data_IF_144868213879
#
_entry.id   IF_144868213879
#
_cell.length_a   1.000
_cell.length_b   1.000
_cell.length_c   1.000
_cell.angle_alpha   90.00
_cell.angle_beta   90.00
_cell.angle_gamma   90.00
#
_symmetry.space_group_name_H-M   'P 1'
#
loop_
_entity.id
_entity.type
_entity.pdbx_description
1 polymer ?
#
# COMPACT_ATOMS: atom_id res chain seq x y z
N UNK A 1 -26.88 -13.50 5.02
CA UNK A 1 -25.10 -13.39 4.86
C UNK A 1 -25.16 -13.25 3.04
N UNK A 2 -24.95 -12.44 2.52
CA UNK A 2 -25.20 -11.69 1.54
C UNK A 2 -23.54 -11.30 0.42
N UNK A 3 -22.29 -11.28 1.07
CA UNK A 3 -20.87 -10.55 0.84
C UNK A 3 -20.65 -12.15 -0.03
N UNK A 4 -20.97 -13.38 0.25
CA UNK A 4 -19.91 -14.60 -0.67
C UNK A 4 -21.08 -14.74 -1.60
N UNK A 5 -22.20 -14.22 -2.33
CA UNK A 5 -23.01 -14.82 -3.20
C UNK A 5 -22.14 -14.19 -4.24
N UNK A 6 -22.05 -13.06 -4.52
CA UNK A 6 -21.73 -11.99 -5.84
C UNK A 6 -20.72 -12.72 -6.06
N UNK A 7 -19.20 -12.65 -5.35
CA UNK A 7 -18.45 -13.79 -5.25
C UNK A 7 -18.01 -14.45 -6.28
N UNK A 8 -19.21 -15.63 -5.66
CA UNK A 8 -19.39 -17.11 -5.70
C UNK A 8 -20.01 -16.90 -6.99
N UNK A 9 -21.07 -16.07 -7.36
CA UNK A 9 -21.89 -15.92 -9.28
C UNK A 9 -20.66 -15.67 -10.44
N UNK A 10 -19.61 -14.61 -9.76
CA UNK A 10 -18.60 -14.31 -10.37
C UNK A 10 -17.40 -15.38 -10.79
N UNK A 11 -17.58 -16.65 -10.25
CA UNK A 11 -16.82 -17.42 -9.89
C UNK A 11 -15.26 -17.45 -9.67
N UNK A 12 -15.31 -16.66 -8.32
CA UNK A 12 -14.03 -16.96 -7.17
C UNK A 12 -14.52 -17.90 -6.87
N UNK A 13 -13.05 -18.83 -6.18
CA UNK A 13 -12.90 -20.09 -5.55
C UNK A 13 -12.83 -19.79 -4.33
N UNK A 14 -12.52 -18.62 -3.60
CA UNK A 14 -12.63 -18.63 -2.27
C UNK A 14 -12.58 -17.03 -1.86
N UNK A 15 -13.15 -16.52 -0.91
CA UNK A 15 -13.03 -15.17 -0.47
C UNK A 15 -11.95 -15.02 0.57
N UNK A 16 -10.91 -13.97 0.65
CA UNK A 16 -9.58 -13.47 1.75
C UNK A 16 -9.83 -12.77 2.59
N UNK A 17 -11.03 -13.72 3.81
CA UNK A 17 -11.26 -12.20 4.78
C UNK A 17 -10.58 -11.60 5.17
N UNK A 18 -9.13 -12.13 5.35
CA UNK A 18 -8.36 -11.01 5.67
C UNK A 18 -8.01 -9.62 5.23
N UNK A 19 -8.54 -9.65 3.92
CA UNK A 19 -8.22 -8.27 2.88
C UNK A 19 -9.96 -7.44 2.99
N UNK A 20 -10.61 -8.39 3.94
CA UNK A 20 -11.72 -7.12 4.02
C UNK A 20 -11.70 -6.61 6.15
N UNK A 21 -10.79 -6.20 6.43
CA UNK A 21 -10.60 -5.74 7.63
C UNK A 21 -9.75 -4.44 7.37
N UNK A 22 -9.72 -3.40 8.75
CA UNK A 22 -8.96 -2.19 8.70
C UNK A 22 -7.72 -2.59 8.63
N UNK A 23 -6.44 -3.74 8.80
CA UNK A 23 -5.16 -3.76 8.96
C UNK A 23 -4.87 -2.96 7.77
N UNK A 24 -4.82 -3.26 6.94
CA UNK A 24 -3.79 -2.75 5.50
C UNK A 24 -3.73 -0.97 5.79
N UNK A 25 -5.03 -0.16 6.12
CA UNK A 25 -5.34 0.82 6.66
C UNK A 25 -4.69 1.21 7.61
N UNK A 26 -4.79 0.86 8.88
CA UNK A 26 -3.82 0.55 10.12
C UNK A 26 -2.29 0.98 10.21
N UNK A 27 -1.80 -0.28 9.21
CA UNK A 27 -0.60 -0.59 9.32
C UNK A 27 0.44 1.32 7.76
N UNK A 28 -0.81 1.75 7.40
CA UNK A 28 -0.53 2.97 6.29
C UNK A 28 -0.11 3.81 7.02
N UNK A 29 -1.10 4.01 8.44
CA UNK A 29 -1.14 4.71 9.39
C UNK A 29 0.08 4.77 10.30
N UNK A 30 0.79 3.72 10.70
CA UNK A 30 1.66 2.91 11.42
C UNK A 30 2.43 4.26 10.65
N UNK A 31 3.09 3.36 8.91
CA UNK A 31 4.32 3.96 8.66
C UNK A 31 4.04 5.27 7.97
N UNK A 32 2.76 6.15 7.78
CA UNK A 32 2.94 7.73 7.80
C UNK A 32 3.41 7.88 9.39
N UNK A 33 3.11 7.38 10.90
CA UNK A 33 3.52 7.99 12.13
C UNK A 33 5.20 7.99 12.26
N UNK A 34 5.36 6.82 11.79
CA UNK A 34 6.69 6.50 11.46
C UNK A 34 7.73 6.82 10.79
N UNK A 35 7.59 7.79 9.76
CA UNK A 35 8.07 8.70 8.54
C UNK A 35 8.91 9.65 9.47
N UNK A 36 10.25 9.86 9.65
CA UNK A 36 11.26 10.75 10.18
C UNK A 36 11.66 10.23 11.36
N UNK A 37 11.45 10.79 12.61
CA UNK A 37 11.80 10.19 14.05
C UNK A 37 11.03 10.44 14.66
N UNK A 38 9.60 9.36 14.50
CA UNK A 38 8.71 8.61 15.17
C UNK A 38 7.74 9.79 15.15
N UNK A 39 6.65 10.79 14.55
CA UNK A 39 5.80 11.78 14.95
C UNK A 39 4.17 11.18 14.74
N UNK A 40 4.15 10.31 16.38
CA UNK A 40 3.22 10.09 16.68
C UNK A 40 1.71 10.85 16.68
N UNK A 41 1.86 11.86 16.74
CA UNK A 41 0.65 12.84 16.41
C UNK A 41 1.24 14.15 15.07
N UNK A 42 1.08 13.87 14.20
CA UNK A 42 1.44 14.74 13.22
C UNK A 42 -0.07 15.83 13.03
N UNK A 43 0.69 16.97 12.75
CA UNK A 43 -0.60 18.27 12.43
C UNK A 43 -0.95 17.72 10.63
N UNK A 44 -2.30 18.31 10.45
CA UNK A 44 -2.42 17.75 9.06
C UNK A 44 -1.37 18.25 8.08
N UNK A 45 -0.57 19.07 8.23
CA UNK A 45 0.28 19.26 6.85
C UNK A 45 1.15 18.38 6.73
N UNK A 46 1.82 18.04 8.10
CA UNK A 46 2.60 16.86 8.23
C UNK A 46 1.98 15.71 7.94
N UNK A 47 1.13 15.46 8.23
CA UNK A 47 0.16 14.06 7.32
C UNK A 47 -0.01 13.96 6.21
N UNK A 48 -0.32 14.75 6.09
CA UNK A 48 -0.28 14.62 4.46
C UNK A 48 1.07 14.58 3.58
N UNK A 49 1.96 15.51 4.00
CA UNK A 49 3.64 15.72 3.48
C UNK A 49 3.82 14.11 3.57
N UNK A 50 3.92 13.61 4.76
CA UNK A 50 4.55 11.93 5.41
C UNK A 50 3.65 11.11 4.64
N UNK A 51 2.20 11.41 4.05
CA UNK A 51 1.25 10.34 3.39
C UNK A 51 2.06 10.33 1.65
N UNK A 52 2.22 11.56 1.37
CA UNK A 52 2.87 11.58 -0.23
C UNK A 52 4.26 10.86 0.02
N UNK A 53 4.84 11.14 0.40
CA UNK A 53 6.59 10.28 0.64
C UNK A 53 6.33 8.92 1.22
N UNK A 54 5.60 8.16 1.90
CA UNK A 54 5.39 6.61 2.36
C UNK A 54 4.72 6.16 1.22
N UNK A 55 3.39 6.55 0.32
CA UNK A 55 2.89 5.99 -1.08
C UNK A 55 4.54 5.96 -1.67
N UNK A 56 4.72 7.60 -2.53
CA UNK A 56 6.08 7.31 -3.23
C UNK A 56 7.27 6.30 -3.53
N UNK A 57 7.39 6.26 -1.95
CA UNK A 57 8.21 5.39 -1.60
C UNK A 57 8.30 3.98 -1.82
N UNK A 58 7.11 3.75 -1.13
CA UNK A 58 6.70 2.12 -1.46
C UNK A 58 6.27 1.53 -2.63
N UNK A 59 6.22 2.38 -3.66
CA UNK A 59 5.59 2.37 -4.89
C UNK A 59 6.52 2.27 -5.79
N UNK A 60 7.94 3.03 -5.18
CA UNK A 60 9.19 3.16 -6.40
C UNK A 60 10.51 2.14 -5.41
N UNK A 61 10.18 1.46 -4.16
CA UNK A 61 11.08 0.26 -4.09
C UNK A 61 11.05 -0.49 -3.93
N UNK A 62 11.70 -1.56 -4.21
CA UNK A 62 11.07 -3.21 -3.95
C UNK A 62 10.58 -3.60 -2.85
N UNK A 63 9.56 -4.06 -2.77
CA UNK A 63 8.81 -4.31 -1.26
C UNK A 63 10.22 -4.98 -0.41
N UNK A 64 9.98 -4.20 0.66
CA UNK A 64 10.86 -4.85 1.98
C UNK A 64 10.62 -5.92 2.40
N UNK A 65 11.04 -6.56 2.93
CA UNK A 65 10.37 -7.82 3.90
C UNK A 65 9.56 -7.25 4.92
N UNK A 66 8.17 -7.19 4.74
CA UNK A 66 7.21 -6.71 5.97
C UNK A 66 6.15 -8.16 6.09
N UNK A 67 5.22 -7.60 6.67
CA UNK A 67 3.86 -8.26 6.55
C UNK A 67 2.86 -8.89 5.64
N UNK A 68 3.48 -8.42 4.21
CA UNK A 68 2.84 -8.94 3.24
C UNK A 68 3.40 -9.86 2.49
N UNK A 69 2.33 -10.86 2.13
CA UNK A 69 2.51 -12.02 1.65
C UNK A 69 3.17 -11.83 0.01
N UNK A 70 3.49 -12.92 -0.59
CA UNK A 70 3.60 -12.38 -1.96
C UNK A 70 2.41 -13.02 -2.85
N UNK A 71 1.87 -12.62 -3.77
CA UNK A 71 1.02 -12.03 -4.32
C UNK A 71 1.05 -12.90 -5.64
N UNK A 72 2.23 -12.90 -5.73
CA UNK A 72 2.93 -13.08 -7.25
C UNK A 72 2.26 -12.23 -8.52
N UNK A 73 2.17 -10.76 -7.91
CA UNK A 73 1.44 -9.73 -9.07
C UNK A 73 2.76 -9.09 -9.49
N UNK A 74 2.18 -8.01 -10.68
CA UNK A 74 2.80 -6.95 -11.18
C UNK A 74 2.50 -6.09 -9.96
N UNK A 75 3.61 -5.18 -9.95
CA UNK A 75 3.24 -3.67 -9.12
C UNK A 75 2.54 -2.78 -10.34
N UNK A 76 1.12 -2.45 -9.62
CA UNK A 76 0.28 -1.55 -10.72
C UNK A 76 0.77 -0.22 -11.33
N UNK A 77 1.28 0.17 -10.56
CA UNK A 77 2.43 1.38 -10.69
C UNK A 77 3.99 1.47 -9.90
N UNK A 78 4.97 1.64 -10.71
CA UNK A 78 6.48 1.64 -11.09
C UNK A 78 6.75 3.07 -11.47
N UNK A 79 6.78 4.21 -9.98
CA UNK A 79 7.23 5.53 -10.30
C UNK A 79 8.51 5.59 -10.61
N UNK A 80 9.41 4.05 -10.52
CA UNK A 80 10.83 4.44 -11.30
C UNK A 80 10.63 4.36 -12.78
N UNK A 81 9.75 4.31 -13.48
CA UNK A 81 9.22 4.86 -15.00
C UNK A 81 9.23 5.73 -14.96
N UNK A 82 8.59 7.13 -13.95
CA UNK A 82 8.27 8.44 -14.47
C UNK A 82 9.72 9.25 -14.05
N UNK A 83 10.25 8.74 -13.15
CA UNK A 83 11.74 9.49 -12.28
C UNK A 83 12.76 9.17 -13.17
N UNK A 84 13.24 7.38 -13.66
CA UNK A 84 14.18 7.61 -14.83
C UNK A 84 14.41 7.18 -16.11
N UNK A 85 13.10 7.39 -16.83
CA UNK A 85 13.10 7.53 -18.02
C UNK A 85 13.89 8.73 -18.78
N UNK A 86 14.08 9.55 -17.71
CA UNK A 86 14.50 10.86 -18.47
C UNK A 86 15.61 10.68 -18.45
N UNK A 87 16.88 9.85 -18.14
CA UNK A 87 18.22 10.30 -17.97
C UNK A 87 18.70 9.51 -18.86
N UNK A 88 17.97 8.75 -19.87
CA UNK A 88 18.99 8.03 -21.02
C UNK A 88 19.53 8.63 -22.65
N UNK A 89 19.51 10.04 -22.27
CA UNK A 89 19.88 10.85 -22.86
C UNK A 89 21.60 11.14 -22.81
#
# INVERSE_FOLDING_TARGET
MSLWRDPKETGFKYLCLTNLNQDSLENLFGHVRQHGIFNANPTWHQFVAALKTVVINNSSSPLSKGNCEIDFCDTLVDFRVFFFDKYDD
#
